data_IF_447118259072
#
_entry.id   IF_447118259072
#
_cell.length_a   1.000
_cell.length_b   1.000
_cell.length_c   1.000
_cell.angle_alpha   90.00
_cell.angle_beta   90.00
_cell.angle_gamma   90.00
#
_symmetry.space_group_name_H-M   'P 1'
#
loop_
_entity.id
_entity.type
_entity.pdbx_description
1 polymer ?
#
# COMPACT_ATOMS: atom_id res chain seq x y z
N UNK A 1 -5.59 -7.61 -2.96
CA UNK A 1 -4.07 -8.15 -2.12
C UNK A 1 -4.12 -9.10 -1.61
N UNK A 2 -3.29 -10.34 -1.02
CA UNK A 2 -2.60 -11.37 -0.65
C UNK A 2 -3.38 -11.28 0.73
N UNK A 3 -3.92 -12.20 0.95
CA UNK A 3 -4.27 -12.21 2.57
C UNK A 3 -3.05 -12.94 3.23
N UNK A 4 -2.33 -12.86 3.60
CA UNK A 4 -0.77 -13.09 4.32
C UNK A 4 -1.29 -14.00 6.27
N UNK A 5 -2.39 -13.67 6.37
CA UNK A 5 -2.99 -14.68 7.77
C UNK A 5 -3.88 -15.62 7.12
N UNK A 6 -4.31 -15.71 5.81
CA UNK A 6 -4.89 -16.72 5.41
C UNK A 6 -3.71 -18.09 4.68
N UNK A 7 -2.72 -16.86 4.07
CA UNK A 7 -1.77 -18.01 3.67
C UNK A 7 -0.73 -18.41 5.02
N UNK A 8 -0.62 -18.02 5.76
CA UNK A 8 0.30 -18.00 7.35
C UNK A 8 -0.27 -19.21 7.77
N UNK A 9 -1.89 -19.11 8.04
CA UNK A 9 -2.03 -20.73 8.28
C UNK A 9 -2.30 -21.52 7.47
N UNK A 10 -2.57 -21.61 6.35
CA UNK A 10 -2.12 -22.84 5.33
C UNK A 10 -0.82 -23.48 5.21
N UNK A 11 -0.42 -22.37 5.47
CA UNK A 11 1.49 -23.13 5.03
C UNK A 11 1.49 -23.60 6.59
N UNK A 12 1.08 -23.28 7.72
CA UNK A 12 1.46 -24.09 9.35
C UNK A 12 0.89 -25.03 9.24
N UNK A 13 -0.34 -25.26 8.56
CA UNK A 13 -1.65 -26.48 8.25
C UNK A 13 -0.65 -27.53 7.60
N UNK A 14 0.35 -27.39 6.94
CA UNK A 14 1.37 -27.85 6.13
C UNK A 14 0.95 -28.36 4.32
N UNK A 15 0.00 -27.46 4.38
CA UNK A 15 -0.46 -27.60 2.90
C UNK A 15 0.61 -27.41 1.65
N UNK A 16 0.35 -27.80 0.59
CA UNK A 16 1.21 -27.67 -0.48
C UNK A 16 0.85 -26.09 -1.07
N UNK A 17 2.14 -25.87 -1.28
CA UNK A 17 2.29 -24.23 -2.40
C UNK A 17 1.24 -23.90 -3.37
N UNK A 18 0.81 -25.26 -4.42
CA UNK A 18 -0.32 -25.06 -5.17
C UNK A 18 -1.25 -24.81 -4.17
N UNK A 19 -1.83 -26.32 -3.79
CA UNK A 19 -3.06 -25.59 -2.57
C UNK A 19 -3.30 -24.48 -2.15
N UNK A 20 -2.44 -23.74 -1.81
CA UNK A 20 -2.65 -22.52 -1.12
C UNK A 20 -2.71 -21.21 -1.76
N UNK A 21 -1.90 -21.10 -3.27
CA UNK A 21 -2.10 -20.30 -4.30
C UNK A 21 -3.47 -20.48 -4.89
N UNK A 22 -4.20 -21.71 -5.06
CA UNK A 22 -5.87 -21.95 -5.18
C UNK A 22 -6.83 -21.53 -4.47
N UNK A 23 -6.47 -21.41 -2.94
CA UNK A 23 -7.40 -21.47 -1.77
C UNK A 23 -7.93 -19.80 -1.36
N UNK A 24 -6.18 -19.32 -1.07
CA UNK A 24 -5.96 -17.86 -1.05
C UNK A 24 -6.12 -17.02 -2.33
N UNK A 25 -6.27 -17.63 -3.71
CA UNK A 25 -6.19 -16.63 -4.59
C UNK A 25 -4.81 -15.67 -4.91
N UNK A 26 -3.91 -16.22 -4.00
CA UNK A 26 -2.38 -15.32 -4.28
C UNK A 26 -1.68 -16.09 -5.24
N UNK A 27 0.15 -15.06 -5.33
CA UNK A 27 0.81 -15.82 -6.41
C UNK A 27 1.61 -16.52 -5.78
N UNK A 28 2.28 -17.54 -6.53
CA UNK A 28 3.45 -18.21 -5.74
C UNK A 28 4.53 -17.61 -5.01
N UNK A 29 4.87 -16.13 -5.77
CA UNK A 29 5.57 -15.29 -5.07
C UNK A 29 4.89 -15.09 -3.38
N UNK A 30 3.88 -14.69 -3.26
CA UNK A 30 3.90 -14.06 -2.31
C UNK A 30 3.50 -15.34 -0.83
N UNK A 31 3.11 -16.97 -1.48
CA UNK A 31 3.35 -17.74 -0.22
C UNK A 31 4.95 -17.99 -0.02
N UNK A 32 6.08 -17.77 -1.68
CA UNK A 32 7.33 -17.75 -1.02
C UNK A 32 7.65 -17.16 -0.04
N UNK A 33 7.09 -16.06 -0.25
CA UNK A 33 7.91 -14.42 0.64
C UNK A 33 7.28 -14.83 2.21
N UNK A 34 6.02 -15.40 2.10
CA UNK A 34 5.72 -15.60 3.75
C UNK A 34 6.10 -17.37 4.10
N UNK A 35 6.57 -18.09 3.73
CA UNK A 35 6.90 -19.34 4.34
C UNK A 35 8.74 -18.72 4.45
N UNK A 36 9.17 -18.00 3.87
CA UNK A 36 10.48 -17.15 4.05
C UNK A 36 10.42 -16.57 5.55
N UNK A 37 9.43 -15.81 5.66
CA UNK A 37 9.34 -15.06 7.06
C UNK A 37 9.03 -16.06 8.30
N UNK A 38 8.56 -16.90 7.69
CA UNK A 38 7.93 -18.24 9.12
C UNK A 38 9.10 -19.10 9.24
N UNK A 39 10.47 -19.17 8.60
CA UNK A 39 11.67 -20.02 8.81
C UNK A 39 12.12 -18.92 9.44
N UNK A 40 12.72 -17.71 8.93
CA UNK A 40 13.58 -16.66 9.43
C UNK A 40 13.01 -16.71 10.99
N UNK A 41 11.86 -16.59 11.22
CA UNK A 41 11.31 -16.06 12.60
C UNK A 41 10.69 -16.87 13.45
N UNK A 42 11.39 -18.48 13.05
CA UNK A 42 10.26 -19.61 13.68
C UNK A 42 9.36 -19.79 14.21
N UNK A 43 8.36 -19.56 13.14
CA UNK A 43 6.54 -19.15 13.68
C UNK A 43 6.38 -20.65 13.88
N UNK A 44 5.55 -21.01 14.37
CA UNK A 44 4.83 -22.08 14.70
C UNK A 44 3.90 -22.37 15.20
N UNK A 45 3.00 -20.62 15.36
CA UNK A 45 1.69 -20.89 15.52
C UNK A 45 1.01 -19.55 14.92
N UNK A 46 0.04 -19.51 14.14
CA UNK A 46 -0.62 -18.59 13.58
C UNK A 46 -1.16 -17.26 14.67
N UNK A 47 -1.56 -17.51 15.54
CA UNK A 47 -2.33 -17.26 16.44
C UNK A 47 -1.59 -16.42 17.69
N UNK A 48 0.03 -17.00 17.22
CA UNK A 48 1.10 -15.99 18.25
C UNK A 48 1.62 -14.72 17.37
N UNK A 49 0.77 -14.51 16.48
CA UNK A 49 1.34 -13.46 15.09
C UNK A 49 0.09 -12.22 15.41
N UNK A 50 0.34 -11.25 15.72
CA UNK A 50 -0.58 -10.40 15.85
C UNK A 50 -0.89 -9.79 14.70
N UNK A 51 -2.13 -8.65 14.04
CA UNK A 51 -1.76 -8.44 12.74
C UNK A 51 -1.03 -7.26 12.50
N UNK A 52 -0.68 -6.58 13.72
CA UNK A 52 0.68 -5.55 13.46
C UNK A 52 1.78 -6.36 13.15
N UNK A 53 1.75 -7.29 13.54
CA UNK A 53 3.67 -8.20 13.72
C UNK A 53 3.37 -8.43 11.79
N UNK A 54 2.06 -8.77 11.61
CA UNK A 54 1.85 -8.97 9.98
C UNK A 54 2.17 -7.86 9.02
N UNK A 55 1.35 -6.72 8.96
CA UNK A 55 2.01 -5.65 8.67
C UNK A 55 3.07 -5.02 8.61
N UNK A 56 3.80 -5.50 9.37
CA UNK A 56 5.26 -5.12 9.70
C UNK A 56 6.28 -5.76 8.81
N UNK A 57 5.66 -7.25 8.57
CA UNK A 57 6.59 -8.19 8.20
C UNK A 57 6.53 -7.85 6.34
N UNK A 58 4.95 -7.57 5.95
CA UNK A 58 4.40 -7.13 4.99
C UNK A 58 3.80 -6.03 4.60
N UNK A 59 5.10 -4.84 4.81
CA UNK A 59 4.37 -3.52 4.22
C UNK A 59 4.27 -2.99 3.31
N UNK A 60 2.94 -2.37 3.02
CA UNK A 60 2.58 -2.22 1.77
C UNK A 60 3.34 -0.94 1.05
N UNK A 61 3.74 -0.91 0.56
CA UNK A 61 4.91 0.22 0.03
C UNK A 61 4.03 1.18 -0.58
N UNK A 62 3.04 0.88 -1.05
CA UNK A 62 2.01 1.78 -1.61
C UNK A 62 1.61 2.70 -0.72
N UNK A 63 1.34 2.77 0.54
CA UNK A 63 1.30 3.56 1.80
C UNK A 63 2.49 4.27 1.99
N UNK A 64 3.42 4.13 2.19
CA UNK A 64 4.72 4.87 2.59
C UNK A 64 5.17 6.05 1.09
N UNK A 65 4.65 5.57 0.19
CA UNK A 65 4.91 6.48 -0.61
C UNK A 65 4.30 7.66 -0.20
N UNK A 66 2.63 7.54 -0.11
CA UNK A 66 1.96 9.15 0.23
C UNK A 66 2.38 9.86 1.39
N UNK A 67 3.24 9.15 2.43
CA UNK A 67 4.19 10.23 3.66
C UNK A 67 5.35 10.98 3.45
N UNK A 68 6.31 10.46 2.02
CA UNK A 68 6.88 11.33 1.40
C UNK A 68 6.77 12.70 0.82
N UNK A 69 5.73 12.57 0.41
CA UNK A 69 5.46 13.59 -0.78
C UNK A 69 4.08 14.22 0.55
N UNK A 70 4.63 16.14 -0.07
CA UNK A 70 3.10 17.16 0.19
C UNK A 70 2.15 16.37 -0.47
N UNK A 71 0.75 16.21 0.68
CA UNK A 71 -0.67 16.22 -0.13
C UNK A 71 -0.94 17.09 -1.05
N UNK A 72 -1.88 17.35 -1.87
CA UNK A 72 -2.41 18.17 -2.83
C UNK A 72 -3.50 18.53 -1.69
N UNK A 73 -3.49 20.19 -1.73
CA UNK A 73 -4.64 20.16 -1.48
C UNK A 73 -6.19 20.24 -2.34
N UNK A 74 -6.49 19.25 -2.24
CA UNK A 74 -7.54 18.60 -3.28
C UNK A 74 -9.10 19.77 -2.51
N UNK A 75 -8.95 20.34 -1.62
CA UNK A 75 -10.24 20.76 -0.96
C UNK A 75 -10.49 22.40 -2.11
N UNK A 76 -9.27 23.15 -1.98
CA UNK A 76 -8.77 23.95 -2.61
C UNK A 76 -9.16 23.91 -4.28
N UNK A 77 -8.27 22.75 -4.79
CA UNK A 77 -9.26 22.33 -6.28
C UNK A 77 -9.66 22.18 -6.28
N UNK A 78 -11.23 21.26 -5.57
CA UNK A 78 -12.89 21.06 -5.99
C UNK A 78 -13.39 22.51 -5.66
N UNK A 79 -12.95 23.19 -5.04
CA UNK A 79 -13.58 24.57 -4.76
C UNK A 79 -13.09 25.38 -6.46
N UNK A 80 -11.75 25.32 -6.46
CA UNK A 80 -11.79 26.33 -7.92
C UNK A 80 -12.07 25.50 -9.25
N UNK A 81 -12.58 23.95 -9.02
CA UNK A 81 -13.38 23.59 -10.56
C UNK A 81 -14.53 23.70 -10.54
N UNK A 82 -14.96 23.86 -9.15
CA UNK A 82 -17.05 24.60 -8.98
C UNK A 82 -17.07 26.09 -9.17
N UNK A 83 -16.31 26.61 -8.59
CA UNK A 83 -16.38 27.94 -9.48
C UNK A 83 -16.14 28.64 -10.81
N UNK A 84 -15.32 27.34 -11.56
CA UNK A 84 -15.04 27.95 -13.06
C UNK A 84 -15.21 26.39 -13.52
N UNK A 85 -16.19 26.35 -14.34
CA UNK A 85 -16.78 25.46 -15.53
C UNK A 85 -15.62 25.29 -16.65
N UNK A 86 -14.81 26.03 -16.94
CA UNK A 86 -13.49 25.74 -17.31
C UNK A 86 -11.95 25.62 -17.08
N UNK A 87 -12.30 25.08 -15.42
CA UNK A 87 -10.60 24.77 -14.41
C UNK A 87 -9.94 23.53 -14.99
N UNK A 88 -8.82 23.81 -16.06
CA UNK A 88 -8.37 22.22 -16.55
C UNK A 88 -7.23 22.29 -15.28
N UNK A 89 -6.71 21.26 -15.23
CA UNK A 89 -5.20 20.82 -14.84
C UNK A 89 -4.37 21.35 -14.72
N UNK A 90 -4.00 21.68 -16.16
CA UNK A 90 -3.31 22.76 -17.35
C UNK A 90 -3.22 24.05 -16.34
N UNK A 91 -4.24 24.56 -16.19
CA UNK A 91 -4.60 26.05 -15.33
C UNK A 91 -4.17 26.43 -13.91
N UNK A 92 -3.72 25.36 -13.59
CA UNK A 92 -3.93 24.78 -12.34
C UNK A 92 -2.37 24.84 -12.05
N UNK A 93 -1.77 23.77 -13.00
CA UNK A 93 -0.31 24.19 -12.80
C UNK A 93 0.04 25.16 -12.96
N UNK A 94 0.13 26.18 -14.11
CA UNK A 94 0.43 27.35 -14.68
C UNK A 94 0.59 28.15 -13.05
N UNK A 95 -0.57 28.25 -12.57
CA UNK A 95 -0.97 28.99 -11.29
C UNK A 95 0.04 28.80 -10.29
N UNK A 96 0.10 27.19 -10.23
CA UNK A 96 1.30 26.63 -9.05
C UNK A 96 2.51 27.64 -9.48
N UNK A 97 2.87 26.90 -10.14
CA UNK A 97 4.11 27.93 -11.02
C UNK A 97 4.41 28.77 -11.07
N UNK A 98 3.16 30.21 -11.21
CA UNK A 98 3.73 31.25 -10.96
C UNK A 98 3.88 31.94 -9.70
N UNK A 99 2.92 31.07 -8.72
CA UNK A 99 3.27 31.35 -7.25
C UNK A 99 4.81 31.33 -6.50
N UNK A 100 5.29 30.31 -6.73
CA UNK A 100 7.03 30.22 -7.02
C UNK A 100 7.35 31.18 -7.00
N UNK A 101 7.70 32.46 -8.00
CA UNK A 101 8.14 33.66 -8.15
C UNK A 101 7.76 34.82 -7.44
N UNK A 102 6.75 34.50 -7.13
CA UNK A 102 6.08 35.66 -5.69
C UNK A 102 7.06 35.90 -4.40
N UNK A 103 7.97 35.06 -3.88
CA UNK A 103 9.25 35.01 -2.81
C UNK A 103 10.55 35.63 -3.50
N UNK A 104 10.53 35.94 -4.47
CA UNK A 104 11.84 36.36 -4.78
C UNK A 104 11.81 37.86 -5.42
N UNK A 105 11.53 39.09 -4.08
CA UNK A 105 12.17 40.24 -4.15
C UNK A 105 12.65 40.72 -2.46
#
# INVERSE_FOLDING_TARGET
>A
MADYRKILVLLLEGRSYRDVVEVAGCSHRDVARVAQEVRERSVSSATGVSDAELAEWFPDGRRKVSEEYDQPDLSRVLASMKQNRHFTLLLAWRRYVDTKDVGKK
#
